data_IF_782437339421
#
_entry.id   IF_782437339421
#
_cell.length_a   1.000
_cell.length_b   1.000
_cell.length_c   1.000
_cell.angle_alpha   90.00
_cell.angle_beta   90.00
_cell.angle_gamma   90.00
#
_symmetry.space_group_name_H-M   'P 1'
#
loop_
_entity.id
_entity.type
_entity.pdbx_description
1 polymer ?
#
# COMPACT_ATOMS: atom_id res chain seq x y z
N UNK A 1 -8.28 -7.79 4.50
CA UNK A 1 -9.16 -8.86 3.76
C UNK A 1 -10.13 -8.44 2.74
N UNK A 2 -10.16 -8.27 1.48
CA UNK A 2 -11.67 -8.48 0.69
C UNK A 2 -12.85 -9.15 1.31
N UNK A 3 -13.72 -8.00 1.29
CA UNK A 3 -15.18 -8.78 1.08
C UNK A 3 -15.59 -9.24 0.00
N UNK A 4 -16.35 -10.15 0.24
CA UNK A 4 -17.03 -11.13 -1.04
C UNK A 4 -18.44 -10.41 -1.42
N UNK A 5 -18.85 -9.52 -0.42
CA UNK A 5 -20.09 -9.26 -0.95
C UNK A 5 -19.85 -7.74 -0.09
N UNK A 6 -21.08 -6.50 -0.81
CA UNK A 6 -21.39 -5.53 -0.46
C UNK A 6 -21.31 -6.05 1.36
N UNK A 7 -21.00 -4.44 2.20
CA UNK A 7 -21.18 -4.40 3.35
C UNK A 7 -22.32 -4.54 4.19
N UNK A 8 -23.39 -4.33 3.67
CA UNK A 8 -24.79 -4.25 3.60
C UNK A 8 -25.16 -5.68 3.87
N UNK A 9 -24.85 -6.97 3.02
CA UNK A 9 -25.04 -7.90 2.62
C UNK A 9 -23.99 -8.77 3.59
N UNK A 10 -22.69 -8.04 4.04
CA UNK A 10 -21.92 -8.95 4.81
C UNK A 10 -22.87 -8.65 6.41
N UNK A 11 -22.96 -7.51 6.67
CA UNK A 11 -23.69 -7.44 7.77
C UNK A 11 -25.10 -8.34 8.08
N UNK A 12 -26.24 -8.26 7.25
CA UNK A 12 -27.18 -9.42 7.08
C UNK A 12 -26.69 -11.03 7.03
N UNK A 13 -25.64 -11.18 6.36
CA UNK A 13 -24.91 -12.42 6.45
C UNK A 13 -24.88 -12.72 8.04
N UNK A 14 -24.10 -11.41 8.58
CA UNK A 14 -23.83 -11.50 10.05
C UNK A 14 -25.08 -12.36 11.31
N UNK A 15 -25.81 -11.01 10.53
CA UNK A 15 -27.15 -11.54 11.59
C UNK A 15 -28.12 -12.62 11.77
N UNK A 16 -27.71 -13.37 10.49
CA UNK A 16 -28.37 -14.32 10.37
C UNK A 16 -27.80 -15.24 10.73
N UNK A 17 -25.86 -15.35 10.06
CA UNK A 17 -25.48 -16.76 11.13
C UNK A 17 -25.63 -16.78 13.01
N UNK A 18 -25.72 -15.29 13.18
CA UNK A 18 -25.44 -15.09 14.51
C UNK A 18 -26.84 -15.40 14.91
N UNK A 19 -27.72 -15.48 14.72
CA UNK A 19 -28.90 -15.74 15.07
C UNK A 19 -29.42 -17.57 14.95
N UNK A 20 -28.43 -18.13 14.20
CA UNK A 20 -28.51 -19.85 13.62
C UNK A 20 -28.02 -20.79 14.96
N UNK A 21 -27.11 -19.84 15.04
CA UNK A 21 -26.19 -20.44 16.60
C UNK A 21 -26.45 -19.89 17.77
N UNK A 22 -27.86 -19.28 17.99
CA UNK A 22 -28.29 -19.17 19.07
C UNK A 22 -27.52 -18.20 19.83
N UNK A 23 -26.71 -16.94 19.14
CA UNK A 23 -25.86 -15.96 19.63
C UNK A 23 -24.32 -16.67 20.00
N UNK A 24 -24.37 -17.87 19.74
CA UNK A 24 -23.10 -18.83 21.39
C UNK A 24 -22.20 -19.52 19.46
N UNK A 25 -21.46 -18.50 18.93
CA UNK A 25 -20.31 -19.23 17.82
C UNK A 25 -19.72 -19.81 18.35
N UNK A 26 -19.22 -20.80 17.92
CA UNK A 26 -17.92 -21.49 18.28
C UNK A 26 -16.39 -21.28 17.22
N UNK A 27 -15.83 -21.30 17.46
CA UNK A 27 -14.23 -20.69 16.97
C UNK A 27 -14.52 -21.57 15.38
N UNK A 28 -15.04 -22.91 14.96
CA UNK A 28 -15.05 -23.30 13.57
C UNK A 28 -16.56 -22.53 13.17
N UNK A 29 -17.32 -22.34 13.70
CA UNK A 29 -18.06 -21.51 13.43
C UNK A 29 -18.42 -19.93 12.69
N UNK A 30 -16.92 -19.52 13.58
CA UNK A 30 -16.51 -18.04 13.43
C UNK A 30 -15.71 -18.22 11.67
N UNK A 31 -15.01 -19.34 11.74
CA UNK A 31 -13.94 -19.58 10.81
C UNK A 31 -14.82 -19.73 9.25
N UNK A 32 -15.72 -20.50 9.51
CA UNK A 32 -16.36 -20.95 7.82
C UNK A 32 -17.35 -19.92 7.82
N UNK A 33 -17.62 -18.98 8.45
CA UNK A 33 -18.42 -17.16 8.47
C UNK A 33 -17.29 -16.76 8.08
N UNK A 34 -16.10 -16.10 8.23
CA UNK A 34 -15.16 -15.65 7.94
C UNK A 34 -14.80 -16.08 6.22
N UNK A 35 -14.79 -17.13 6.14
CA UNK A 35 -13.80 -17.54 4.59
C UNK A 35 -15.42 -17.56 3.70
N UNK A 36 -16.74 -17.52 4.06
CA UNK A 36 -17.82 -17.35 3.55
C UNK A 36 -17.84 -16.17 2.84
N UNK A 37 -17.14 -15.33 3.63
CA UNK A 37 -17.49 -13.65 3.92
C UNK A 37 -16.51 -12.79 3.21
N UNK A 38 -14.88 -13.91 3.66
CA UNK A 38 -14.28 -12.92 3.39
C UNK A 38 -12.75 -13.52 2.62
N UNK A 39 -12.04 -12.50 1.58
CA UNK A 39 -11.13 -13.31 1.48
C UNK A 39 -9.62 -12.24 1.37
N UNK A 40 -8.06 -13.31 1.06
CA UNK A 40 -7.33 -12.39 1.24
C UNK A 40 -7.32 -12.15 -0.39
N UNK A 41 -7.33 -11.12 -0.98
CA UNK A 41 -7.00 -10.50 -2.36
C UNK A 41 -5.59 -9.71 -2.64
N UNK A 42 -4.99 -9.91 -3.56
CA UNK A 42 -4.01 -9.52 -4.05
C UNK A 42 -3.94 -7.91 -4.75
N UNK A 43 -4.69 -7.02 -3.78
CA UNK A 43 -4.58 -5.55 -4.01
C UNK A 43 -3.42 -4.63 -4.65
N UNK A 44 -2.56 -5.04 -4.77
CA UNK A 44 -1.49 -4.51 -5.64
C UNK A 44 -0.73 -4.96 -7.02
N UNK A 45 -0.11 -4.70 -7.74
CA UNK A 45 0.20 -5.51 -8.97
C UNK A 45 2.15 -4.37 -8.78
N UNK A 46 2.96 -5.02 -9.59
CA UNK A 46 3.99 -4.40 -9.69
C UNK A 46 4.34 -3.48 -10.58
N UNK A 47 4.60 -2.78 -10.44
CA UNK A 47 4.88 -0.98 -11.11
C UNK A 47 6.21 -0.89 -11.80
N UNK A 48 6.81 -0.98 -12.58
CA UNK A 48 8.03 -0.57 -13.28
C UNK A 48 7.98 0.49 -13.92
N UNK A 49 8.20 1.77 -13.70
CA UNK A 49 8.27 3.08 -14.39
C UNK A 49 9.04 2.62 -15.61
N UNK A 50 9.07 3.62 -16.82
CA UNK A 50 9.83 3.06 -18.41
C UNK A 50 11.43 3.45 -17.55
N UNK A 51 11.83 4.06 -17.23
CA UNK A 51 13.10 5.07 -16.58
C UNK A 51 13.40 3.98 -15.67
N UNK A 52 14.85 3.21 -16.05
CA UNK A 52 15.50 2.60 -15.29
C UNK A 52 16.01 3.25 -14.18
N UNK A 53 16.42 2.85 -12.81
CA UNK A 53 17.45 3.69 -11.62
C UNK A 53 18.78 3.87 -12.71
N UNK A 54 19.03 5.05 -12.64
CA UNK A 54 20.62 4.99 -13.09
C UNK A 54 21.66 4.97 -11.92
N UNK A 55 22.89 4.97 -12.11
CA UNK A 55 23.90 5.15 -10.99
C UNK A 55 23.81 6.06 -9.87
N UNK A 56 23.31 5.75 -8.94
CA UNK A 56 22.66 6.55 -8.02
C UNK A 56 24.09 7.23 -7.85
N UNK A 57 23.85 9.22 -7.44
CA UNK A 57 24.41 10.35 -7.45
C UNK A 57 25.61 10.18 -6.40
N UNK A 58 25.57 9.49 -5.30
CA UNK A 58 25.88 8.72 -4.13
C UNK A 58 27.34 7.93 -4.37
N UNK A 59 27.11 7.30 -5.48
CA UNK A 59 28.20 6.14 -5.58
C UNK A 59 29.38 6.91 -6.31
N UNK A 60 29.60 8.90 -6.93
CA UNK A 60 30.44 9.08 -7.05
C UNK A 60 31.32 9.86 -5.82
N UNK A 61 30.74 9.66 -4.37
CA UNK A 61 31.17 10.30 -3.22
C UNK A 61 31.74 8.78 -2.35
N UNK A 62 31.70 8.26 -2.74
CA UNK A 62 32.07 6.43 -2.17
C UNK A 62 33.37 6.51 -2.18
N UNK A 63 34.47 6.24 -1.65
CA UNK A 63 35.26 5.73 -1.60
C UNK A 63 36.02 4.32 -1.52
N UNK A 64 35.26 3.83 -0.60
CA UNK A 64 35.09 2.50 -0.26
C UNK A 64 34.34 1.57 -1.19
N UNK A 65 35.52 0.61 -1.67
CA UNK A 65 34.55 -0.59 -3.21
C UNK A 65 33.39 -1.13 -2.20
N UNK A 66 33.65 -1.44 -1.05
CA UNK A 66 32.37 -2.39 -0.25
C UNK A 66 31.26 -1.87 -0.25
N UNK A 67 31.57 -0.53 0.56
CA UNK A 67 30.06 0.44 0.10
C UNK A 67 29.33 0.93 -1.32
N UNK A 68 29.95 1.24 -2.02
CA UNK A 68 29.85 1.25 -3.72
C UNK A 68 29.03 -0.65 -3.84
N UNK A 69 29.75 -1.35 -4.14
CA UNK A 69 28.71 -2.26 -3.88
C UNK A 69 27.65 -2.31 -3.11
N UNK A 70 27.85 -2.51 -1.91
CA UNK A 70 26.61 -2.49 -1.12
C UNK A 70 25.22 -1.13 -1.47
N UNK A 71 25.71 0.05 -2.31
CA UNK A 71 24.88 0.67 -2.47
C UNK A 71 24.33 0.12 -4.51
N UNK A 72 25.23 -0.68 -4.97
CA UNK A 72 24.61 -0.96 -6.07
C UNK A 72 23.84 -2.38 -6.10
N UNK A 73 24.04 -3.24 -5.00
CA UNK A 73 23.04 -3.93 -4.43
C UNK A 73 21.35 -3.43 -3.96
N UNK A 74 21.32 -2.47 -3.79
CA UNK A 74 19.92 -1.73 -3.15
C UNK A 74 19.10 -1.45 -4.51
N UNK A 75 20.07 -1.00 -5.99
CA UNK A 75 19.41 -0.17 -6.78
C UNK A 75 18.28 -1.35 -7.37
N UNK A 76 18.05 -2.95 -7.54
CA UNK A 76 17.34 -3.51 -8.46
C UNK A 76 15.95 -3.72 -6.83
N UNK A 77 16.37 -3.59 -5.56
CA UNK A 77 15.47 -3.26 -4.81
C UNK A 77 14.05 -2.58 -4.90
N UNK A 78 14.70 -1.37 -5.32
CA UNK A 78 13.17 -0.55 -5.75
C UNK A 78 12.54 -1.06 -6.86
N UNK A 79 12.97 -1.58 -7.76
CA UNK A 79 12.03 -2.47 -8.69
C UNK A 79 11.46 -3.27 -8.09
N UNK A 80 11.66 -3.98 -7.00
CA UNK A 80 10.98 -4.79 -5.85
C UNK A 80 9.91 -4.51 -5.41
N UNK A 81 10.14 -3.34 -4.90
CA UNK A 81 9.39 -2.73 -4.04
C UNK A 81 8.18 -1.19 -4.34
N UNK A 82 8.66 -0.87 -5.81
CA UNK A 82 7.40 -0.50 -6.51
C UNK A 82 6.21 -1.18 -6.96
N UNK A 83 5.00 -0.25 -6.83
CA UNK A 83 3.90 -1.34 -6.79
C UNK A 83 2.55 0.04 -7.22
N UNK A 84 1.49 -0.60 -7.87
CA UNK A 84 0.55 0.29 -7.99
C UNK A 84 -0.52 -0.56 -8.06
N UNK A 85 -1.68 -0.07 -7.34
CA UNK A 85 -3.16 -0.53 -6.99
C UNK A 85 -4.16 -1.05 -8.21
N UNK A 86 -4.41 -2.32 -8.20
CA UNK A 86 -4.81 -2.74 -9.51
C UNK A 86 -6.05 -2.49 -9.84
N UNK A 87 -6.50 -2.12 -11.57
CA UNK A 87 -7.13 -1.67 -12.53
C UNK A 87 -8.72 -1.82 -11.51
N UNK A 88 -8.99 -3.24 -11.22
CA UNK A 88 -9.98 -4.01 -10.40
C UNK A 88 -10.49 -3.55 -9.01
N UNK A 89 -9.55 -3.35 -8.34
CA UNK A 89 -9.65 -2.55 -7.07
C UNK A 89 -10.11 -1.44 -6.97
N UNK A 90 -9.85 -0.57 -7.68
CA UNK A 90 -10.12 0.74 -7.83
C UNK A 90 -11.73 1.01 -8.71
N UNK A 91 -11.92 -0.25 -9.07
CA UNK A 91 -13.07 0.04 -10.38
C UNK A 91 -14.19 0.44 -8.90
N UNK A 92 -15.51 1.13 -9.46
CA UNK A 92 -16.50 1.55 -8.70
C UNK A 92 -17.24 0.31 -7.87
N UNK A 93 -17.13 -0.54 -8.44
CA UNK A 93 -18.16 -1.48 -7.76
C UNK A 93 -17.19 -2.74 -6.54
N UNK A 94 -16.03 -2.43 -6.59
CA UNK A 94 -15.46 -2.96 -5.81
C UNK A 94 -14.52 -2.72 -4.91
N UNK A 95 -14.69 -0.58 -4.97
CA UNK A 95 -13.64 -0.25 -4.08
C UNK A 95 -13.80 -0.44 -2.06
N UNK A 96 -15.15 -0.22 -2.32
CA UNK A 96 -15.77 -0.27 -0.84
C UNK A 96 -15.33 -1.67 -0.60
N UNK A 97 -15.08 -3.03 -0.99
CA UNK A 97 -14.71 -4.04 -0.57
C UNK A 97 -13.66 -4.16 -0.22
N UNK A 98 -12.78 -3.50 -0.22
CA UNK A 98 -11.08 -3.01 0.13
C UNK A 98 -11.12 -2.17 1.00
N UNK A 99 -10.05 -2.48 1.67
CA UNK A 99 -9.27 -1.17 2.74
C UNK A 99 -8.25 -0.43 2.73
N UNK A 100 -7.84 -0.94 1.27
CA UNK A 100 -6.92 0.24 0.86
C UNK A 100 -7.59 1.43 -0.04
N UNK A 101 -6.53 2.55 0.02
CA UNK A 101 -6.81 4.09 -0.25
C UNK A 101 -6.51 4.03 -1.32
N UNK A 102 -7.30 4.29 -2.66
CA UNK A 102 -6.85 4.32 -4.13
C UNK A 102 -6.11 5.78 -3.99
N UNK A 103 -5.18 5.73 -5.31
CA UNK A 103 -3.92 6.77 -5.20
C UNK A 103 -3.93 6.96 -6.61
N UNK A 104 -3.88 7.98 -6.97
CA UNK A 104 -3.59 8.25 -8.59
C UNK A 104 -2.05 7.51 -9.58
N UNK A 105 -1.02 7.29 -8.59
CA UNK A 105 0.28 6.79 -9.22
C UNK A 105 0.68 5.78 -8.46
N UNK A 106 1.87 5.10 -9.22
CA UNK A 106 2.38 3.89 -8.32
C UNK A 106 3.17 4.92 -7.09
N UNK A 107 3.82 4.05 -6.15
CA UNK A 107 4.15 3.91 -4.77
C UNK A 107 5.56 2.93 -4.99
N UNK A 108 5.87 3.23 -3.61
CA UNK A 108 7.30 2.23 -2.46
C UNK A 108 6.56 2.09 -1.59
N UNK A 109 6.69 0.31 -1.83
CA UNK A 109 6.60 -0.09 0.08
C UNK A 109 7.78 0.06 1.03
N UNK A 110 6.83 -0.13 2.49
CA UNK A 110 8.64 -0.16 3.22
C UNK A 110 9.34 -2.08 2.73
N UNK A 111 8.24 -2.68 2.40
CA UNK A 111 8.67 -4.61 2.19
C UNK A 111 8.16 -4.89 3.26
N UNK A 112 8.73 -6.48 2.83
CA UNK A 112 8.19 -7.35 4.17
C UNK A 112 6.41 -7.69 3.99
N UNK A 113 6.22 -7.65 5.14
CA UNK A 113 4.58 -8.20 5.07
C UNK A 113 3.59 -6.80 4.90
N UNK A 114 4.26 -5.34 4.91
CA UNK A 114 3.45 -4.17 3.93
C UNK A 114 3.17 -4.11 2.45
N UNK A 115 2.06 -4.27 2.75
CA UNK A 115 0.73 -3.98 1.68
C UNK A 115 0.53 -2.95 1.03
N UNK A 116 0.78 -1.39 1.47
CA UNK A 116 0.32 -0.25 1.67
C UNK A 116 1.53 0.83 1.80
N UNK A 117 1.48 2.14 1.12
CA UNK A 117 2.60 3.13 1.62
C UNK A 117 2.57 3.60 2.72
N UNK A 118 3.52 4.13 3.63
CA UNK A 118 3.40 4.49 4.80
C UNK A 118 4.32 6.36 4.67
N UNK A 119 3.52 7.36 5.50
CA UNK A 119 3.57 8.39 5.28
C UNK A 119 5.19 8.79 5.65
N UNK A 120 5.73 8.37 7.20
CA UNK A 120 7.29 9.04 7.19
C UNK A 120 8.30 8.25 6.26
N UNK A 121 7.78 6.78 6.22
CA UNK A 121 8.57 5.78 5.94
C UNK A 121 9.16 6.45 4.19
N UNK A 122 7.59 7.16 3.36
CA UNK A 122 8.27 7.74 1.90
C UNK A 122 9.17 8.46 2.04
N UNK A 123 9.11 9.49 2.81
CA UNK A 123 9.93 10.57 3.08
C UNK A 123 11.56 9.55 2.52
N UNK A 124 11.91 8.90 3.30
CA UNK A 124 13.03 8.35 3.37
C UNK A 124 13.32 7.71 2.01
N UNK A 125 12.67 6.83 1.75
CA UNK A 125 12.29 6.05 0.15
C UNK A 125 12.80 7.35 -0.32
N UNK A 126 12.14 8.70 -0.70
CA UNK A 126 11.76 9.32 -1.49
C UNK A 126 13.34 10.02 -2.33
N UNK A 127 14.14 10.10 -0.70
CA UNK A 127 15.56 10.68 -0.54
C UNK A 127 16.15 9.57 -1.39
N UNK A 128 16.16 8.07 -1.45
CA UNK A 128 17.11 7.00 -1.93
C UNK A 128 16.81 7.33 -3.56
N UNK A 129 14.91 7.28 -3.81
CA UNK A 129 15.11 7.43 -5.18
C UNK A 129 15.51 8.20 -5.90
N UNK A 130 15.09 9.52 -5.16
CA UNK A 130 16.12 10.60 -5.81
C UNK A 130 17.34 10.70 -6.17
N UNK A 131 18.08 10.07 -5.32
CA UNK A 131 19.53 9.55 -5.46
C UNK A 131 20.51 8.44 -6.24
N UNK A 132 19.16 7.68 -6.56
CA UNK A 132 18.76 6.54 -8.09
C UNK A 132 18.21 7.16 -9.05
N UNK A 133 17.93 8.42 -9.19
CA UNK A 133 17.19 9.30 -10.40
C UNK A 133 15.77 8.79 -10.86
N UNK A 134 15.55 8.10 -9.87
CA UNK A 134 13.76 7.79 -10.22
C UNK A 134 12.54 9.01 -9.90
N UNK A 135 13.00 10.25 -10.37
CA UNK A 135 12.44 11.53 -10.48
C UNK A 135 11.10 11.68 -10.72
N UNK A 136 10.24 10.29 -11.76
CA UNK A 136 9.27 10.47 -12.25
C UNK A 136 8.33 9.60 -10.95
N UNK A 137 8.71 8.77 -10.03
CA UNK A 137 8.53 7.73 -9.54
C UNK A 137 8.40 8.38 -8.37
N UNK A 138 9.25 9.52 -7.81
CA UNK A 138 9.09 10.39 -6.73
C UNK A 138 7.93 11.39 -6.91
N UNK A 139 7.91 12.11 -7.96
CA UNK A 139 6.91 12.77 -8.45
C UNK A 139 5.41 12.72 -8.37
N UNK A 140 5.15 10.99 -8.41
CA UNK A 140 4.02 10.27 -8.49
C UNK A 140 3.46 10.30 -6.98
N UNK A 141 4.79 9.78 -6.33
CA UNK A 141 4.66 9.54 -4.67
C UNK A 141 3.95 11.37 -4.29
N UNK A 142 4.61 12.09 -4.69
CA UNK A 142 4.32 13.21 -4.23
C UNK A 142 2.92 13.93 -4.57
N UNK A 143 2.37 13.66 -5.71
CA UNK A 143 1.45 13.81 -6.41
C UNK A 143 0.09 12.79 -6.11
N UNK A 144 0.79 11.43 -5.10
CA UNK A 144 -0.35 10.75 -4.21
C UNK A 144 -0.78 11.61 -3.06
N UNK A 145 0.70 11.84 -2.51
CA UNK A 145 0.73 13.21 -1.16
C UNK A 145 -0.57 14.20 -1.16
N UNK A 146 -0.53 14.87 -2.11
CA UNK A 146 -1.33 16.19 -2.56
C UNK A 146 -2.88 15.62 -2.60
N UNK A 147 -2.69 14.59 -3.27
CA UNK A 147 -4.52 14.01 -3.80
C UNK A 147 -5.09 13.91 -2.17
N UNK A 148 -3.85 13.24 -1.49
CA UNK A 148 -4.43 12.85 -0.05
C UNK A 148 -4.99 13.35 0.87
N UNK A 149 -4.34 14.85 0.74
CA UNK A 149 -4.44 16.22 1.67
C UNK A 149 -5.85 16.86 0.84
N UNK A 150 -5.94 16.63 -0.29
CA UNK A 150 -6.70 17.47 -0.68
C UNK A 150 -8.35 16.39 -0.84
N UNK A 151 -7.89 14.82 -0.68
CA UNK A 151 -9.48 14.46 -0.21
C UNK A 151 -9.76 14.06 1.44
N UNK A 152 -8.51 14.05 2.31
CA UNK A 152 -8.64 13.86 3.67
C UNK A 152 -8.46 14.70 3.94
N UNK A 153 -8.39 16.12 4.09
CA UNK A 153 -7.52 17.09 4.52
C UNK A 153 -6.22 17.00 5.77
N UNK A 154 -5.20 15.85 5.14
CA UNK A 154 -4.05 14.89 6.09
C UNK A 154 -3.54 14.08 5.21
N UNK A 155 -2.01 13.51 5.24
CA UNK A 155 -1.91 12.27 4.88
C UNK A 155 -1.79 11.36 6.06
N UNK A 156 -2.63 10.64 5.66
CA UNK A 156 -2.93 9.22 6.98
C UNK A 156 -1.51 8.28 7.20
N UNK A 157 -1.43 7.60 7.96
CA UNK A 157 -0.59 6.93 8.79
C UNK A 157 0.31 5.98 7.54
N UNK A 158 -0.60 4.99 6.92
CA UNK A 158 -0.33 4.31 5.75
C UNK A 158 -1.84 4.42 4.48
N UNK A 159 -2.24 3.95 3.56
CA UNK A 159 -2.70 3.94 2.37
C UNK A 159 -3.60 3.09 2.86
N UNK A 160 -4.76 3.02 4.03
CA UNK A 160 -5.56 2.27 4.81
C UNK A 160 -7.12 2.75 5.44
N UNK A 161 -8.13 2.93 4.76
CA UNK A 161 -9.39 3.34 5.35
C UNK A 161 -9.09 3.74 6.66
N UNK A 162 -8.89 2.70 7.35
CA UNK A 162 -8.66 2.62 8.80
C UNK A 162 -7.68 3.47 9.74
N UNK A 163 -6.61 3.89 8.97
CA UNK A 163 -5.88 5.15 8.99
C UNK A 163 -6.43 6.37 8.89
N UNK A 164 -7.25 6.73 8.62
CA UNK A 164 -8.26 7.78 8.24
C UNK A 164 -8.71 8.65 9.85
N UNK A 165 -7.84 8.33 10.62
CA UNK A 165 -8.18 8.91 12.19
C UNK A 165 -6.68 9.08 12.72
N UNK A 166 -5.58 8.98 11.67
CA UNK A 166 -4.22 9.49 12.04
C UNK A 166 -3.23 9.44 11.35
N UNK A 167 -2.40 10.47 11.99
CA UNK A 167 -1.23 10.68 10.51
C UNK A 167 0.02 10.38 11.15
N UNK A 168 1.20 10.47 10.56
CA UNK A 168 2.49 10.18 11.16
C UNK A 168 3.47 11.65 11.15
N UNK A 169 4.58 11.68 11.54
CA UNK A 169 5.63 12.90 11.41
C UNK A 169 5.29 13.76 10.14
N UNK A 170 5.24 14.93 10.38
CA UNK A 170 5.02 15.75 9.15
C UNK A 170 6.05 15.84 8.09
N UNK A 171 6.67 15.65 7.08
CA UNK A 171 7.54 15.34 5.99
C UNK A 171 7.51 15.63 4.59
N UNK A 172 5.90 16.19 4.38
CA UNK A 172 5.75 16.18 3.16
C UNK A 172 6.03 17.94 2.90
#
# INVERSE_FOLDING_TARGET
MMMRFDENTIIQNFKTFMREVNQKPTRNDVRDFVEKNFVLAEELEKWQEKTSPRSPLISKRISQPEYESFVNELMPIWKILTRRIKREVIHKDNITRFSIIPVPNGFVIPGGRFREFYYWDSYWIIVGLLNSGMTTTVKGMLENFLWLIEKFGFIPNGGRIYYLNRSQPPLF
#
